data_IF_609493007720
#
_entry.id   IF_609493007720
#
_cell.length_a   1.000
_cell.length_b   1.000
_cell.length_c   1.000
_cell.angle_alpha   90.00
_cell.angle_beta   90.00
_cell.angle_gamma   90.00
#
_symmetry.space_group_name_H-M   'P 1'
#
loop_
_entity.id
_entity.type
_entity.pdbx_description
1 polymer ?
#
# COMPACT_ATOMS: atom_id res chain seq x y z
N UNK A 1 11.69 14.54 8.64
CA UNK A 1 11.36 15.46 7.31
C UNK A 1 10.07 14.95 6.20
N UNK A 2 9.15 15.61 6.31
CA UNK A 2 8.10 15.27 5.36
C UNK A 2 7.36 16.40 4.27
N UNK A 3 7.05 15.69 3.12
CA UNK A 3 7.19 16.79 2.24
C UNK A 3 4.76 16.10 1.90
N UNK A 4 4.21 17.29 2.15
CA UNK A 4 2.99 17.18 2.20
C UNK A 4 1.97 17.30 0.56
N UNK A 5 1.08 15.87 0.35
CA UNK A 5 0.46 15.88 -0.78
C UNK A 5 -1.08 15.54 -0.63
N UNK A 6 -1.93 15.58 -2.11
CA UNK A 6 -3.54 15.39 -1.60
C UNK A 6 -3.79 13.87 -2.15
N UNK A 7 -3.10 12.91 -2.52
CA UNK A 7 -3.52 11.96 -2.56
C UNK A 7 -2.04 10.84 -2.49
N UNK A 8 -2.58 9.25 -2.22
CA UNK A 8 -1.57 8.50 -2.22
C UNK A 8 -0.75 8.27 -3.60
N UNK A 9 -1.51 8.30 -5.04
CA UNK A 9 -0.93 8.40 -6.07
C UNK A 9 0.04 9.55 -6.11
N UNK A 10 -0.23 10.99 -5.81
CA UNK A 10 0.94 11.96 -5.75
C UNK A 10 1.88 11.59 -4.79
N UNK A 11 1.88 11.45 -3.60
CA UNK A 11 2.82 11.11 -3.00
C UNK A 11 4.01 9.87 -3.55
N UNK A 12 3.17 8.61 -3.96
CA UNK A 12 4.12 7.59 -4.41
C UNK A 12 5.00 7.93 -5.52
N UNK A 13 4.20 9.04 -6.60
CA UNK A 13 4.98 9.69 -7.80
C UNK A 13 6.28 10.13 -7.20
N UNK A 14 5.46 10.97 -6.19
CA UNK A 14 7.15 12.15 -6.18
C UNK A 14 8.06 11.58 -5.19
N UNK A 15 7.68 10.18 -4.32
CA UNK A 15 8.80 9.39 -3.44
C UNK A 15 9.44 8.72 -4.31
N UNK A 16 9.17 7.87 -5.87
CA UNK A 16 9.54 7.65 -7.37
C UNK A 16 10.60 8.19 -7.67
N UNK A 17 9.66 9.44 -7.97
CA UNK A 17 10.60 10.60 -8.47
C UNK A 17 12.45 10.88 -7.22
N UNK A 18 11.94 11.04 -6.21
CA UNK A 18 13.16 11.37 -5.30
C UNK A 18 13.99 10.17 -5.06
N UNK A 19 13.65 8.93 -5.54
CA UNK A 19 14.26 7.79 -5.20
C UNK A 19 15.15 8.04 -6.96
N UNK A 20 14.41 7.71 -7.65
CA UNK A 20 15.12 8.03 -9.26
C UNK A 20 16.45 9.45 -9.33
N UNK A 21 15.95 10.54 -8.56
CA UNK A 21 16.83 11.46 -8.58
C UNK A 21 18.05 11.20 -7.57
N UNK A 22 17.83 10.41 -6.29
CA UNK A 22 18.98 10.25 -5.34
C UNK A 22 19.95 9.12 -6.18
N UNK A 23 19.15 7.80 -6.80
CA UNK A 23 19.97 6.59 -7.49
C UNK A 23 20.57 7.31 -9.05
N UNK A 24 20.14 7.97 -9.87
CA UNK A 24 20.51 8.20 -10.69
C UNK A 24 20.04 7.34 -11.88
N UNK A 25 19.54 6.40 -11.51
CA UNK A 25 18.70 5.21 -11.91
C UNK A 25 17.16 5.51 -12.57
N UNK A 26 16.37 4.81 -13.50
CA UNK A 26 15.38 5.04 -13.92
C UNK A 26 14.17 4.23 -13.90
N UNK A 27 14.46 3.08 -13.45
CA UNK A 27 14.04 1.44 -13.64
C UNK A 27 13.08 1.36 -11.74
N UNK A 28 12.35 0.83 -11.59
CA UNK A 28 11.49 0.57 -10.35
C UNK A 28 11.19 -1.13 -10.42
N UNK A 29 11.38 -1.56 -9.30
CA UNK A 29 10.88 -2.75 -8.69
C UNK A 29 9.35 -2.41 -8.19
N UNK A 30 8.28 -3.37 -9.06
CA UNK A 30 7.08 -2.84 -8.06
C UNK A 30 6.33 -4.20 -7.96
N UNK A 31 5.70 -4.24 -6.36
CA UNK A 31 5.50 -5.16 -5.82
C UNK A 31 3.47 -5.15 -6.03
N UNK A 32 3.39 -6.08 -7.56
CA UNK A 32 2.08 -6.23 -7.58
C UNK A 32 0.80 -6.32 -6.72
N UNK A 33 0.37 -5.11 -6.96
CA UNK A 33 -0.49 -4.89 -5.62
C UNK A 33 -1.77 -3.98 -6.41
N UNK A 34 -3.03 -3.70 -5.52
CA UNK A 34 -4.29 -2.89 -6.15
C UNK A 34 -3.72 -1.55 -5.93
N UNK A 35 -4.20 -0.22 -6.56
CA UNK A 35 -4.46 0.98 -6.46
C UNK A 35 -3.20 1.49 -7.77
N UNK A 36 -3.38 1.48 -8.59
CA UNK A 36 -2.47 2.03 -9.44
C UNK A 36 -3.15 3.23 -9.99
N UNK A 37 -2.46 4.10 -10.11
CA UNK A 37 -3.53 5.86 -10.87
C UNK A 37 -3.01 6.45 -11.63
N UNK A 38 -1.52 6.75 -11.52
CA UNK A 38 -0.89 7.23 -12.45
C UNK A 38 -0.07 6.60 -13.63
N UNK A 39 0.18 7.01 -14.75
CA UNK A 39 1.07 6.29 -15.65
C UNK A 39 1.94 5.34 -15.59
N UNK A 40 3.16 6.01 -14.94
CA UNK A 40 3.83 5.34 -14.50
C UNK A 40 3.59 3.82 -13.90
N UNK A 41 2.69 3.83 -12.40
CA UNK A 41 1.88 2.48 -12.20
C UNK A 41 1.00 1.56 -13.34
N UNK A 42 0.18 2.51 -14.00
CA UNK A 42 -1.35 2.34 -14.82
C UNK A 42 -0.81 1.04 -15.82
N UNK A 43 0.70 1.29 -15.98
CA UNK A 43 0.94 0.17 -16.88
C UNK A 43 0.92 -0.83 -16.49
N UNK A 44 0.85 -1.74 -15.67
CA UNK A 44 0.61 -2.96 -14.94
C UNK A 44 -0.58 -3.25 -14.75
N UNK A 45 -1.45 -2.67 -15.21
CA UNK A 45 -3.02 -3.01 -14.65
C UNK A 45 -3.57 -3.45 -16.18
N UNK A 46 -4.78 -4.12 -16.54
CA UNK A 46 -5.32 -4.50 -17.57
C UNK A 46 -6.38 -3.51 -18.05
N UNK A 47 -6.29 -2.20 -17.24
CA UNK A 47 -6.81 -1.32 -17.83
C UNK A 47 -5.74 -0.22 -18.29
N UNK A 48 -5.10 -0.37 -18.55
CA UNK A 48 -4.12 1.06 -19.24
C UNK A 48 -3.73 1.82 -19.86
N UNK A 49 -5.10 1.72 -20.92
CA UNK A 49 -5.64 1.95 -22.18
C UNK A 49 -5.21 3.80 -22.00
N UNK A 50 -4.22 4.32 -23.13
CA UNK A 50 -3.83 5.96 -22.77
C UNK A 50 -2.18 5.84 -22.45
N UNK A 51 -1.81 4.41 -21.39
CA UNK A 51 -0.57 4.92 -21.15
C UNK A 51 0.69 4.70 -21.91
N UNK A 52 1.50 5.44 -22.32
CA UNK A 52 2.84 4.98 -23.31
C UNK A 52 3.50 4.03 -22.57
N UNK A 53 3.83 2.99 -23.69
CA UNK A 53 4.41 1.79 -23.98
C UNK A 53 5.51 1.19 -23.57
N UNK A 54 6.47 2.78 -23.71
CA UNK A 54 7.82 3.06 -22.65
C UNK A 54 7.76 3.10 -21.14
N UNK A 55 6.69 2.89 -20.48
CA UNK A 55 6.74 3.11 -19.19
C UNK A 55 6.85 1.32 -18.55
N UNK A 56 6.70 0.59 -19.72
CA UNK A 56 6.67 -0.84 -19.41
C UNK A 56 7.98 -1.37 -19.32
N UNK A 57 9.27 -0.56 -19.82
CA UNK A 57 10.26 -0.47 -19.86
C UNK A 57 11.05 -0.45 -18.47
N UNK A 58 10.62 0.54 -17.80
CA UNK A 58 10.54 1.43 -16.78
C UNK A 58 10.09 0.36 -15.00
N UNK A 59 9.21 -0.39 -15.32
CA UNK A 59 8.44 -0.91 -14.41
C UNK A 59 8.66 -2.37 -14.68
N UNK A 60 9.34 -2.91 -13.41
CA UNK A 60 9.94 -4.58 -13.52
C UNK A 60 8.69 -4.98 -12.21
N UNK A 61 7.78 -6.15 -12.69
CA UNK A 61 6.48 -6.25 -11.63
C UNK A 61 7.45 -7.55 -10.82
N UNK A 62 6.83 -7.96 -9.69
CA UNK A 62 6.95 -9.00 -8.93
C UNK A 62 5.83 -9.28 -7.90
N UNK A 63 5.30 -10.86 -7.37
CA UNK A 63 4.51 -10.88 -6.45
C UNK A 63 4.82 -10.28 -5.10
N UNK A 64 3.81 -10.75 -4.34
CA UNK A 64 4.53 -10.57 -2.99
C UNK A 64 4.26 -12.02 -2.59
N UNK A 65 5.19 -12.28 -1.50
CA UNK A 65 5.97 -13.54 -1.11
C UNK A 65 6.69 -14.12 -1.87
N UNK A 66 7.44 -13.49 -2.85
CA UNK A 66 8.01 -13.75 -4.17
C UNK A 66 9.45 -13.02 -3.70
N UNK A 67 10.19 -13.13 -2.74
CA UNK A 67 11.49 -12.46 -3.14
C UNK A 67 12.39 -12.80 -4.01
N UNK A 68 12.32 -14.46 -4.92
CA UNK A 68 13.23 -14.95 -5.64
C UNK A 68 12.98 -14.35 -7.57
N UNK A 69 12.07 -13.68 -7.04
CA UNK A 69 11.45 -13.24 -8.54
C UNK A 69 12.10 -11.61 -8.26
N UNK A 70 11.85 -11.28 -7.06
CA UNK A 70 12.87 -9.94 -6.90
C UNK A 70 14.11 -9.61 -7.37
N UNK A 71 14.93 -10.81 -6.32
CA UNK A 71 16.44 -11.29 -7.16
C UNK A 71 16.88 -11.39 -8.48
N UNK A 72 15.66 -12.02 -9.23
CA UNK A 72 15.86 -12.13 -10.51
C UNK A 72 15.84 -10.80 -11.00
N UNK A 73 15.02 -9.52 -10.66
CA UNK A 73 14.69 -8.41 -11.59
C UNK A 73 16.08 -7.65 -11.35
N UNK A 74 16.85 -7.86 -10.11
CA UNK A 74 18.45 -7.18 -9.97
C UNK A 74 19.29 -7.39 -10.55
N UNK A 75 19.29 -9.20 -10.72
CA UNK A 75 20.30 -9.89 -11.47
C UNK A 75 19.99 -9.39 -13.16
N UNK A 76 19.14 -9.10 -13.73
CA UNK A 76 18.51 -9.03 -15.53
C UNK A 76 18.58 -7.49 -15.30
N UNK A 77 18.47 -6.54 -14.52
CA UNK A 77 19.00 -4.83 -14.50
C UNK A 77 20.19 -4.58 -13.32
N UNK A 78 20.42 -5.20 -13.42
CA UNK A 78 22.80 -4.33 -12.88
C UNK A 78 22.47 -2.99 -12.77
N UNK A 79 22.21 -2.61 -11.60
CA UNK A 79 22.60 -0.86 -11.52
C UNK A 79 21.42 -0.47 -11.97
N UNK A 80 20.89 -1.04 -12.29
CA UNK A 80 19.21 0.00 -13.02
C UNK A 80 17.93 0.44 -12.27
N UNK A 81 17.76 -0.49 -11.19
CA UNK A 81 16.72 -0.53 -10.09
C UNK A 81 16.91 0.36 -9.50
N UNK A 82 16.10 1.81 -9.47
CA UNK A 82 16.07 3.07 -8.20
C UNK A 82 15.69 2.73 -6.91
N UNK A 83 14.43 1.78 -7.08
CA UNK A 83 13.69 1.96 -6.43
C UNK A 83 12.72 0.39 -5.92
N UNK A 84 12.57 -0.14 -4.75
CA UNK A 84 11.20 -1.38 -4.81
C UNK A 84 9.84 -0.71 -4.44
N UNK A 85 9.17 -0.56 -4.57
CA UNK A 85 7.77 0.28 -4.17
C UNK A 85 6.81 -1.21 -3.69
N UNK A 86 6.32 -1.18 -2.53
CA UNK A 86 5.78 -2.23 -1.63
C UNK A 86 4.51 -1.78 -0.71
N UNK A 87 3.36 -2.25 -1.13
CA UNK A 87 2.64 -2.28 0.53
C UNK A 87 3.28 -3.34 1.54
N UNK A 88 3.28 -3.28 2.76
CA UNK A 88 3.62 -3.79 3.27
C UNK A 88 3.14 -4.90 3.81
N UNK A 89 1.70 -4.94 3.68
CA UNK A 89 0.89 -7.08 3.32
C UNK A 89 -0.31 -6.04 2.35
N UNK A 90 -1.02 -6.37 1.88
CA UNK A 90 -2.17 -6.40 0.87
C UNK A 90 -3.18 -7.42 1.47
N UNK A 91 -3.37 -8.65 1.09
CA UNK A 91 -4.06 -9.93 1.76
C UNK A 91 -3.98 -10.99 2.52
N UNK A 92 -2.30 -10.75 2.25
CA UNK A 92 -1.63 -12.55 2.41
C UNK A 92 -1.04 -12.02 3.61
N UNK A 93 -0.31 -12.75 4.33
CA UNK A 93 0.75 -12.73 5.52
C UNK A 93 2.37 -13.21 4.57
N UNK A 94 3.33 -12.50 5.44
CA UNK A 94 4.33 -12.50 4.38
C UNK A 94 4.99 -13.52 5.38
N UNK A 95 5.86 -14.51 4.56
CA UNK A 95 5.98 -15.78 4.53
C UNK A 95 7.58 -15.64 4.40
N UNK A 96 8.25 -16.97 5.13
CA UNK A 96 9.73 -16.94 4.71
C UNK A 96 10.27 -15.63 4.94
N UNK A 97 10.48 -15.30 5.68
CA UNK A 97 11.28 -13.61 5.94
C UNK A 97 10.79 -12.89 4.14
N UNK A 98 10.10 -12.91 3.74
CA UNK A 98 10.16 -11.79 2.65
C UNK A 98 10.27 -10.50 2.73
N UNK A 99 9.71 -9.79 4.08
CA UNK A 99 9.96 -8.35 4.14
C UNK A 99 10.97 -8.17 4.40
N UNK A 100 12.39 -9.40 4.92
CA UNK A 100 13.12 -9.09 5.59
C UNK A 100 14.32 -9.38 4.39
N UNK A 101 14.00 -10.17 3.62
CA UNK A 101 14.49 -10.02 2.53
C UNK A 101 14.34 -9.48 0.99
N UNK A 102 13.28 -8.59 1.34
CA UNK A 102 13.08 -7.07 0.20
C UNK A 102 13.82 -6.21 0.90
N UNK A 103 14.22 -6.10 2.46
CA UNK A 103 15.17 -5.01 2.59
C UNK A 103 16.66 -5.44 2.19
N UNK A 104 17.16 -6.54 2.39
CA UNK A 104 18.52 -6.74 2.25
C UNK A 104 18.63 -6.65 0.57
N UNK A 105 17.80 -7.31 -0.12
CA UNK A 105 18.00 -6.84 -1.67
C UNK A 105 18.07 -5.08 -2.02
N UNK A 106 16.98 -4.92 -1.37
CA UNK A 106 17.22 -2.96 -1.57
C UNK A 106 19.11 -2.77 -1.02
N UNK A 107 19.48 -3.09 0.06
CA UNK A 107 20.92 -2.62 0.22
C UNK A 107 21.64 -3.40 -0.74
N UNK A 108 21.55 -4.68 -0.74
CA UNK A 108 22.72 -4.88 -1.79
C UNK A 108 22.96 -4.38 -2.52
N UNK A 109 21.58 -3.81 -3.55
CA UNK A 109 21.79 -3.69 -4.85
C UNK A 109 21.78 -1.60 -4.47
N UNK A 110 22.04 -0.55 -3.32
CA UNK A 110 21.68 0.42 -3.31
C UNK A 110 19.92 1.09 -3.97
N UNK A 111 19.09 0.16 -3.51
CA UNK A 111 17.74 1.05 -3.89
C UNK A 111 17.51 1.59 -3.07
N UNK A 112 16.28 2.34 -3.11
CA UNK A 112 15.45 2.83 -1.64
C UNK A 112 14.40 2.00 -1.63
N UNK A 113 14.35 1.37 -0.52
CA UNK A 113 12.63 0.60 -0.52
C UNK A 113 11.88 1.98 0.19
N UNK A 114 11.13 2.22 -1.38
CA UNK A 114 9.61 2.94 -0.60
C UNK A 114 8.72 1.91 0.15
N UNK A 115 7.76 2.17 1.31
CA UNK A 115 6.99 1.66 1.46
C UNK A 115 5.51 2.35 1.68
N UNK A 116 4.37 2.17 0.63
CA UNK A 116 3.03 1.88 0.51
C UNK A 116 2.53 1.83 1.45
N UNK A 117 2.18 2.98 2.88
CA UNK A 117 1.68 2.50 3.68
C UNK A 117 -0.02 3.65 3.17
N UNK A 118 -0.39 4.05 1.99
CA UNK A 118 -1.77 4.55 2.14
C UNK A 118 -2.78 3.70 2.48
N UNK A 119 -3.14 2.42 2.60
CA UNK A 119 -3.96 1.80 3.47
C UNK A 119 -3.39 1.50 4.94
N UNK A 120 -2.19 0.97 5.20
CA UNK A 120 -1.75 -0.20 5.94
C UNK A 120 -1.51 0.92 7.34
N UNK A 121 -0.64 2.41 6.93
CA UNK A 121 -0.81 3.44 8.06
C UNK A 121 -2.07 3.80 8.54
N UNK A 122 -1.56 4.13 9.89
CA UNK A 122 -2.86 3.97 11.17
C UNK A 122 -3.92 3.48 10.94
N UNK A 123 -3.38 2.08 10.79
CA UNK A 123 -4.47 1.07 10.16
C UNK A 123 -4.48 -0.23 11.32
N UNK A 124 -2.98 -0.73 11.19
CA UNK A 124 -2.05 -1.90 11.68
C UNK A 124 -1.37 -1.26 12.84
N UNK A 125 -1.21 -0.12 13.06
CA UNK A 125 -0.26 0.17 13.92
C UNK A 125 -0.17 1.98 13.83
N UNK A 126 0.05 2.73 14.96
CA UNK A 126 0.85 3.74 15.01
C UNK A 126 1.54 4.63 14.07
N UNK A 127 2.65 3.70 14.15
CA UNK A 127 3.68 3.97 12.96
C UNK A 127 3.31 2.96 11.81
N UNK A 128 2.60 2.44 11.69
CA UNK A 128 2.33 1.80 10.41
C UNK A 128 2.06 0.47 10.02
N UNK A 129 2.20 -0.21 8.77
CA UNK A 129 2.14 -1.34 8.84
C UNK A 129 3.51 -1.77 8.78
N UNK A 130 4.75 -0.75 8.42
CA UNK A 130 6.15 -1.11 8.64
C UNK A 130 6.27 -1.31 10.29
N UNK A 131 5.81 -1.01 11.40
CA UNK A 131 6.08 -0.82 12.72
C UNK A 131 5.56 -1.81 12.81
N UNK A 132 4.32 -2.47 12.55
CA UNK A 132 3.64 -4.00 12.72
C UNK A 132 4.54 -5.37 12.37
N UNK A 133 5.05 -5.21 11.14
CA UNK A 133 5.90 -5.81 10.23
C UNK A 133 7.09 -6.11 11.00
N UNK A 134 8.18 -5.05 10.99
CA UNK A 134 9.20 -4.77 11.72
C UNK A 134 9.90 -5.03 10.64
N UNK A 135 9.62 -4.12 9.75
CA UNK A 135 10.61 -3.79 8.08
C UNK A 135 10.77 -2.26 7.86
N UNK A 136 11.84 -1.55 8.11
CA UNK A 136 12.09 -0.17 7.65
C UNK A 136 12.33 0.13 6.32
N UNK A 137 11.55 1.25 6.02
CA UNK A 137 11.10 2.13 4.55
C UNK A 137 12.49 2.74 4.38
N UNK A 138 13.10 3.52 3.35
CA UNK A 138 13.69 4.48 3.13
C UNK A 138 13.12 5.59 3.11
N UNK A 139 12.08 5.83 2.16
CA UNK A 139 10.97 6.25 1.99
C UNK A 139 9.26 5.60 1.99
N UNK A 140 8.32 6.54 2.82
CA UNK A 140 7.19 5.90 3.12
C UNK A 140 6.17 6.99 2.53
N UNK A 141 4.90 6.38 2.03
CA UNK A 141 3.84 7.24 1.82
C UNK A 141 2.81 7.02 2.62
N UNK A 142 1.97 7.92 3.48
CA UNK A 142 0.82 7.82 4.15
C UNK A 142 0.03 8.46 3.38
N UNK A 143 -1.55 8.16 3.31
CA UNK A 143 -2.73 8.99 2.91
C UNK A 143 -3.69 8.15 3.48
N UNK A 144 -4.99 8.42 3.46
CA UNK A 144 -6.59 7.90 3.82
C UNK A 144 -6.71 8.42 5.03
N UNK A 145 -6.20 6.99 6.51
CA UNK A 145 -6.40 6.96 6.97
C UNK A 145 -5.50 7.57 8.06
N UNK A 146 -4.70 8.84 7.55
CA UNK A 146 -3.93 9.86 8.18
C UNK A 146 -4.76 11.14 8.53
N UNK A 147 -5.77 11.65 7.32
CA UNK A 147 -6.55 12.75 7.37
C UNK A 147 -8.29 12.28 7.72
N UNK A 148 -8.92 11.26 7.58
CA UNK A 148 -9.82 10.51 8.00
C UNK A 148 -10.80 11.09 7.10
N UNK A 149 -10.91 11.56 5.85
CA UNK A 149 -11.86 11.80 4.95
C UNK A 149 -11.22 13.13 4.77
N UNK A 150 -10.43 13.93 4.81
CA UNK A 150 -9.70 15.10 4.31
C UNK A 150 -8.48 14.32 3.18
N UNK A 151 -8.37 15.48 2.31
CA UNK A 151 -7.30 15.26 1.29
C UNK A 151 -5.82 15.18 2.03
N UNK A 152 -5.70 14.60 2.33
CA UNK A 152 -3.71 14.70 3.01
C UNK A 152 -3.11 13.27 2.05
N UNK A 153 -1.82 13.11 1.64
CA UNK A 153 -1.09 12.62 1.13
C UNK A 153 0.78 13.01 2.02
N UNK A 154 1.23 12.07 2.42
CA UNK A 154 2.45 12.51 3.34
C UNK A 154 3.61 11.83 2.20
N UNK A 155 4.59 12.11 1.74
CA UNK A 155 6.14 11.00 2.04
C UNK A 155 7.02 11.77 3.51
N UNK A 156 7.78 10.66 3.75
CA UNK A 156 8.11 10.68 4.89
C UNK A 156 9.52 9.73 4.49
N UNK A 157 10.08 9.81 5.38
CA UNK A 157 12.01 9.23 5.35
C UNK A 157 13.12 9.40 6.15
N UNK A 158 14.04 8.80 5.64
CA UNK A 158 15.17 9.18 6.24
C UNK A 158 15.87 10.50 5.86
N UNK A 159 16.45 11.26 6.67
CA UNK A 159 16.62 12.49 6.19
C UNK A 159 17.62 12.90 4.83
N UNK A 160 18.23 11.38 4.70
CA UNK A 160 19.41 12.07 3.41
C UNK A 160 18.47 11.52 2.56
N UNK A 161 17.55 10.75 2.56
CA UNK A 161 16.50 10.76 1.07
C UNK A 161 15.78 11.79 0.74
N UNK A 162 15.26 12.58 1.98
CA UNK A 162 14.19 13.55 2.21
C UNK A 162 14.74 14.74 1.86
N UNK A 163 16.09 15.37 1.52
CA UNK A 163 16.44 16.28 1.67
C UNK A 163 16.89 16.78 -0.18
N UNK A 164 16.55 15.83 -0.85
CA UNK A 164 16.30 15.83 -2.59
C UNK A 164 15.33 16.22 -2.79
N UNK A 165 14.27 16.62 -2.26
CA UNK A 165 13.13 17.07 -2.23
C UNK A 165 13.58 18.74 -2.75
N UNK A 166 14.48 19.76 -1.79
CA UNK A 166 15.18 20.91 -2.01
C UNK A 166 15.60 21.15 -3.67
N UNK A 167 15.65 19.56 -4.30
CA UNK A 167 16.02 19.85 -5.50
C UNK A 167 15.28 19.23 -6.68
N UNK A 168 13.58 19.20 -6.13
CA UNK A 168 12.58 18.76 -6.99
C UNK A 168 11.30 19.66 -6.94
N UNK A 169 10.90 19.77 -7.83
CA UNK A 169 9.45 20.26 -8.30
C UNK A 169 8.60 19.04 -8.31
N UNK A 170 8.41 18.90 -6.63
CA UNK A 170 7.16 17.93 -6.17
C UNK A 170 6.11 18.94 -5.00
N UNK A 171 5.20 19.22 -5.70
CA UNK A 171 4.11 19.80 -5.19
C UNK A 171 2.96 20.17 -6.24
N UNK A 172 1.97 20.57 -5.38
CA UNK A 172 0.42 20.85 -6.00
C UNK A 172 0.10 22.04 -4.94
N UNK A 173 -0.66 22.72 -6.17
CA UNK A 173 -1.41 24.40 -5.25
C UNK A 173 -1.94 23.81 -4.09
N UNK A 174 -2.55 23.02 -3.55
CA UNK A 174 -3.12 22.88 -2.41
C UNK A 174 -2.34 21.84 -1.60
N UNK A 175 -1.11 21.41 -1.33
CA UNK A 175 -0.62 20.47 -0.67
C UNK A 175 -0.54 20.79 0.75
N UNK A 176 -0.28 22.39 0.79
CA UNK A 176 0.22 23.16 2.16
C UNK A 176 -1.25 23.53 3.05
N UNK A 177 -2.30 23.63 2.22
CA UNK A 177 -3.80 24.13 2.82
C UNK A 177 -3.99 23.40 4.26
N UNK A 178 -4.55 24.26 5.43
CA UNK A 178 -4.59 23.88 6.61
C UNK A 178 -5.37 23.43 7.13
N UNK A 179 -6.14 23.29 6.49
CA UNK A 179 -7.74 22.32 6.97
C UNK A 179 -7.42 21.18 6.98
N UNK A 180 -6.93 20.84 5.70
CA UNK A 180 -6.33 19.11 5.59
C UNK A 180 -5.37 18.51 6.97
N UNK A 181 -4.36 19.54 6.67
CA UNK A 181 -3.56 19.65 7.79
C UNK A 181 -3.87 19.32 9.51
N UNK A 182 -4.07 20.38 9.90
CA UNK A 182 -5.27 20.44 11.30
C UNK A 182 -6.02 19.25 11.31
N UNK A 183 -7.16 18.55 10.56
CA UNK A 183 -7.81 17.40 10.18
C UNK A 183 -6.62 16.50 10.61
N UNK A 184 -5.64 15.95 9.86
CA UNK A 184 -4.61 15.38 10.16
C UNK A 184 -3.84 15.03 11.52
N UNK A 185 -3.67 16.40 11.99
CA UNK A 185 -3.31 16.15 13.29
C UNK A 185 -4.00 15.86 14.25
N UNK A 186 -5.78 16.48 14.49
CA UNK A 186 -6.29 15.71 14.79
C UNK A 186 -6.76 14.79 15.39
N UNK A 187 -6.80 14.00 13.69
CA UNK A 187 -6.63 12.12 13.51
C UNK A 187 -5.41 11.83 14.73
N UNK A 188 -4.66 11.89 13.97
CA UNK A 188 -3.60 11.32 14.95
C UNK A 188 -3.39 11.79 16.26
N UNK A 189 -3.87 12.67 16.58
CA UNK A 189 -4.28 12.76 18.57
C UNK A 189 -5.37 11.51 19.03
N UNK A 190 -6.41 11.99 18.20
CA UNK A 190 -7.62 11.27 18.50
C UNK A 190 -7.37 9.23 18.17
N UNK A 191 -6.37 9.07 17.27
CA UNK A 191 -6.34 7.62 17.04
C UNK A 191 -5.12 7.33 18.53
N UNK A 192 -4.46 8.25 19.05
CA UNK A 192 -3.95 7.91 20.27
C UNK A 192 -4.28 8.08 21.57
N UNK A 193 -5.02 9.21 21.67
CA UNK A 193 -6.23 8.90 22.84
C UNK A 193 -6.82 8.00 23.36
N UNK A 194 -7.67 7.68 21.85
CA UNK A 194 -9.04 7.20 22.05
C UNK A 194 -8.51 5.33 21.74
N UNK A 195 -6.98 5.31 21.61
CA UNK A 195 -6.70 3.74 21.57
C UNK A 195 -7.19 2.77 20.01
N UNK A 196 -7.46 3.64 19.31
CA UNK A 196 -8.91 3.62 18.05
C UNK A 196 -8.14 2.53 17.20
N UNK A 197 -7.04 2.09 16.93
CA UNK A 197 -6.42 0.71 16.19
C UNK A 197 -6.64 -0.38 17.26
N UNK A 198 -6.31 -0.38 18.48
CA UNK A 198 -6.45 -1.81 19.12
C UNK A 198 -8.18 -1.88 18.83
N UNK A 199 -8.85 -0.95 19.52
CA UNK A 199 -10.28 -0.95 19.43
C UNK A 199 -10.93 -1.59 17.73
N UNK A 200 -10.17 -1.67 16.51
CA UNK A 200 -10.60 -1.59 15.15
C UNK A 200 -9.89 -3.05 15.19
N UNK A 201 -8.99 -3.46 15.32
CA UNK A 201 -8.50 -4.63 15.74
C UNK A 201 -9.53 -5.64 16.47
N UNK A 202 -9.99 -5.81 17.38
CA UNK A 202 -10.87 -6.32 18.18
C UNK A 202 -12.14 -6.32 17.14
N UNK A 203 -12.69 -5.40 17.00
CA UNK A 203 -13.75 -5.16 16.42
C UNK A 203 -13.93 -5.87 14.87
N UNK A 204 -13.09 -6.05 14.18
CA UNK A 204 -12.52 -6.86 12.60
C UNK A 204 -12.67 -7.83 13.18
N UNK A 205 -11.90 -8.66 14.40
CA UNK A 205 -11.67 -10.32 14.56
C UNK A 205 -13.05 -10.45 14.88
N UNK A 206 -14.23 -10.00 15.40
CA UNK A 206 -15.27 -10.64 16.00
C UNK A 206 -15.84 -10.66 14.72
N UNK A 207 -15.98 -9.44 13.29
CA UNK A 207 -16.46 -9.91 12.32
C UNK A 207 -16.26 -10.65 11.24
N UNK A 208 -14.37 -10.62 11.31
CA UNK A 208 -13.94 -11.94 10.56
C UNK A 208 -14.55 -13.01 10.99
N UNK A 209 -13.89 -13.19 12.08
CA UNK A 209 -14.34 -14.87 12.80
C UNK A 209 -15.76 -15.16 12.90
N UNK A 210 -17.03 -13.69 13.14
CA UNK A 210 -18.68 -14.19 13.03
C UNK A 210 -18.75 -14.48 11.54
N UNK A 211 -18.30 -13.83 10.51
CA UNK A 211 -18.93 -13.98 9.54
C UNK A 211 -18.67 -15.75 8.84
N UNK A 212 -17.14 -15.88 8.91
CA UNK A 212 -16.43 -17.13 8.95
C UNK A 212 -17.11 -18.37 9.30
N UNK A 213 -17.34 -18.16 10.08
CA UNK A 213 -18.61 -19.12 11.26
C UNK A 213 -20.18 -19.29 10.92
N UNK A 214 -20.64 -18.39 10.71
CA UNK A 214 -21.74 -18.34 9.86
C UNK A 214 -22.00 -18.95 8.91
N UNK A 215 -21.20 -18.33 7.79
CA UNK A 215 -21.03 -18.87 6.55
C UNK A 215 -21.12 -20.36 6.27
N UNK A 216 -19.94 -21.01 7.14
CA UNK A 216 -19.52 -22.20 7.33
C UNK A 216 -21.42 -22.87 7.89
N UNK A 217 -21.50 -22.58 8.88
CA UNK A 217 -22.69 -22.87 9.81
C UNK A 217 -23.95 -23.23 8.22
N UNK A 218 -24.57 -22.31 7.95
CA UNK A 218 -25.55 -21.91 6.71
C UNK A 218 -25.18 -22.14 5.35
N UNK A 219 -23.80 -23.14 5.38
CA UNK A 219 -23.20 -23.55 4.31
C UNK A 219 -22.83 -22.46 2.63
N UNK A 220 -22.78 -21.55 3.31
CA UNK A 220 -22.59 -20.19 2.37
C UNK A 220 -21.01 -20.42 1.97
N UNK A 221 -20.81 -20.63 0.35
CA UNK A 221 -18.91 -20.71 0.26
C UNK A 221 -18.89 -19.11 -0.07
N UNK A 222 -18.64 -18.84 1.02
CA UNK A 222 -18.45 -17.15 1.28
C UNK A 222 -17.19 -17.32 2.77
N UNK A 223 -15.68 -16.58 2.33
CA UNK A 223 -15.18 -16.37 3.22
C UNK A 223 -14.42 -14.71 3.57
N UNK A 224 -14.46 -14.42 4.71
CA UNK A 224 -13.22 -13.09 4.85
C UNK A 224 -11.65 -13.66 4.98
N UNK A 225 -11.19 -12.54 4.06
CA UNK A 225 -9.75 -13.24 4.14
C UNK A 225 -8.79 -12.23 4.09
N UNK A 226 -7.55 -11.81 4.89
CA UNK A 226 -6.95 -11.01 4.89
C UNK A 226 -6.70 -10.93 6.55
N UNK A 227 -6.51 -9.34 7.03
CA UNK A 227 -6.49 -9.27 8.32
C UNK A 227 -7.72 -8.41 9.15
N UNK A 228 -7.91 -8.57 10.35
CA UNK A 228 -8.82 -7.92 10.47
C UNK A 228 -9.20 -6.26 10.46
N UNK A 229 -8.38 -6.12 10.16
CA UNK A 229 -8.28 -4.49 10.15
C UNK A 229 -8.43 -4.22 8.46
N UNK A 230 -7.88 -5.10 7.80
CA UNK A 230 -8.17 -4.62 6.41
C UNK A 230 -8.78 -6.06 5.83
N UNK A 231 -9.92 -6.72 6.03
CA UNK A 231 -10.23 -7.74 5.33
C UNK A 231 -10.97 -7.55 4.40
N UNK A 232 -11.23 -8.78 3.36
CA UNK A 232 -11.99 -8.78 1.82
C UNK A 232 -12.96 -9.95 2.13
N UNK A 233 -14.09 -9.75 1.83
CA UNK A 233 -15.16 -10.85 1.31
C UNK A 233 -14.40 -11.73 0.18
N UNK A 234 -14.60 -12.88 -0.01
CA UNK A 234 -14.67 -13.59 -1.16
C UNK A 234 -15.93 -14.69 -1.40
N UNK A 235 -16.49 -14.85 -2.08
CA UNK A 235 -17.39 -15.78 -2.51
C UNK A 235 -17.09 -16.82 -3.61
N UNK A 236 -17.60 -17.83 -3.76
CA UNK A 236 -17.21 -18.90 -4.29
C UNK A 236 -18.16 -19.46 -5.18
N UNK A 237 -18.60 -19.88 -6.73
CA UNK A 237 -19.44 -20.64 -7.09
C UNK A 237 -19.56 -21.99 -7.08
N UNK A 238 -20.52 -22.56 -7.47
CA UNK A 238 -20.48 -24.36 -6.92
C UNK A 238 -19.05 -25.16 -7.50
N UNK A 239 -18.47 -24.69 -8.29
CA UNK A 239 -17.09 -25.12 -8.76
C UNK A 239 -16.05 -24.43 -8.33
N UNK A 240 -16.31 -24.00 -7.05
CA UNK A 240 -15.06 -23.37 -6.56
C UNK A 240 -14.63 -22.00 -7.49
N UNK A 241 -14.91 -21.38 -8.21
CA UNK A 241 -14.41 -19.79 -8.99
C UNK A 241 -14.88 -19.08 -8.21
N UNK A 242 -14.03 -17.81 -7.61
CA UNK A 242 -14.32 -16.83 -7.89
C UNK A 242 -16.08 -16.18 -8.36
N UNK A 243 -16.81 -15.93 -6.95
CA UNK A 243 -17.95 -15.05 -8.03
C UNK A 243 -18.27 -14.06 -7.72
N UNK A 244 -18.40 -12.78 -8.18
CA UNK A 244 -18.59 -11.56 -8.23
C UNK A 244 -20.72 -11.35 -7.84
N UNK A 245 -20.89 -12.23 -9.06
CA UNK A 245 -22.25 -12.54 -8.99
C UNK A 245 -23.30 -12.85 -7.43
N UNK A 246 -22.51 -13.97 -6.99
CA UNK A 246 -22.94 -13.67 -5.27
C UNK A 246 -22.66 -13.29 -4.60
N UNK A 247 -21.04 -12.41 -4.57
CA UNK A 247 -20.67 -11.45 -3.46
C UNK A 247 -21.34 -10.03 -3.66
N UNK A 248 -22.11 -9.61 -4.80
CA UNK A 248 -22.87 -8.36 -5.29
C UNK A 248 -24.01 -8.79 -4.53
N UNK A 249 -24.84 -10.51 -5.06
CA UNK A 249 -25.92 -10.45 -4.12
C UNK A 249 -26.12 -10.24 -2.60
N UNK A 250 -25.10 -10.78 -2.20
CA UNK A 250 -25.46 -10.87 -0.44
C UNK A 250 -24.74 -9.19 0.08
N UNK A 251 -24.04 -8.53 -0.97
CA UNK A 251 -23.49 -7.06 -0.78
C UNK A 251 -25.05 -6.46 -1.01
N UNK A 252 -26.19 -6.90 -1.27
CA UNK A 252 -27.22 -6.23 -1.93
C UNK A 252 -28.38 -6.62 -0.73
N UNK A 253 -28.19 -8.33 -0.28
CA UNK A 253 -29.06 -8.60 0.71
C UNK A 253 -28.63 -7.52 2.36
N UNK A 254 -27.05 -7.30 2.43
CA UNK A 254 -27.01 -7.07 3.31
C UNK A 254 -27.45 -5.32 3.77
N UNK A 255 -27.35 -4.32 2.54
CA UNK A 255 -27.77 -3.18 2.26
C UNK A 255 -29.25 -3.05 2.27
N UNK A 256 -29.96 -3.94 2.10
CA UNK A 256 -31.55 -3.36 2.83
C UNK A 256 -31.76 -3.99 3.77
N UNK A 257 -30.79 -4.92 4.38
CA UNK A 257 -30.84 -4.49 6.73
C UNK A 257 -30.33 -3.02 7.29
N UNK A 258 -29.88 -2.80 6.60
CA UNK A 258 -29.20 -1.47 7.38
C UNK A 258 -27.39 -1.98 7.08
#
# INVERSE_FOLDING_TARGET
MCKFEKSGSNALTGAVRAARAFTGRDKIAYCGSAGVWHDWQAIMVSRNKGVPKFNRELIHVFNYNDADGLEQIFEDNPNEIAAIVIEPTYLEKPKNDFLKRVRKLADKNNSLLILDEVVTGFRFDIGGGQNYFDIEGDLICFGKGIANGFPLSVITGKTEFMKIFDELWVSSTNNSETLSLAAGVSTINEINEKKTIPYCWNLGEKLFNGWNKSAEKYGLNSKMIGYPVRMFMKCYDSKNNESISLKSLILQELIKKG
#
